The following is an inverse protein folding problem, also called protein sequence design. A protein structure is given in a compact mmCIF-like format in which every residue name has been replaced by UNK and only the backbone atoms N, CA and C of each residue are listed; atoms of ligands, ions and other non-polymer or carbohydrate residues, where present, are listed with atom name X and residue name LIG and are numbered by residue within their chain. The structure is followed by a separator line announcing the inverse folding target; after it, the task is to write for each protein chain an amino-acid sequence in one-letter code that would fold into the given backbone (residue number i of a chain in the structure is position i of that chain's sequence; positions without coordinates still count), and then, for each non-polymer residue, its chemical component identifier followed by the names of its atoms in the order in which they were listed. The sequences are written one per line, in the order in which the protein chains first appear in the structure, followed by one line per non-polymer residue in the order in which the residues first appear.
data_IF_375585335430
#
_entry.id   IF_375585335430
#
_cell.length_a   1.000
_cell.length_b   1.000
_cell.length_c   1.000
_cell.angle_alpha   90.00
_cell.angle_beta   90.00
_cell.angle_gamma   90.00
#
_symmetry.space_group_name_H-M   'P 1'
#
loop_
_entity.id
_entity.type
_entity.pdbx_description
1 polymer ?
#
# COMPACT_ATOMS: atom_id res chain seq x y z
N UNK A 1 1.09 -55.26 54.60
CA UNK A 1 0.37 -54.16 54.84
C UNK A 1 0.70 -52.96 54.11
N UNK A 2 -0.26 -52.11 53.71
CA UNK A 2 -0.04 -50.91 52.45
C UNK A 2 0.64 -49.87 53.32
N UNK A 3 1.69 -49.63 52.43
CA UNK A 3 1.55 -48.03 52.80
C UNK A 3 1.43 -47.28 51.53
N UNK A 4 0.51 -46.57 51.93
CA UNK A 4 -0.40 -45.27 50.74
C UNK A 4 0.69 -43.89 50.82
N UNK A 5 1.01 -43.65 49.89
CA UNK A 5 1.38 -42.34 49.69
C UNK A 5 0.39 -40.77 49.99
N UNK A 6 0.42 -40.08 50.73
CA UNK A 6 -0.40 -39.17 50.90
C UNK A 6 -0.22 -38.49 49.25
N UNK A 7 -1.53 -38.19 48.64
CA UNK A 7 -1.83 -37.51 47.13
C UNK A 7 -1.35 -35.79 47.49
N UNK A 8 -0.80 -35.07 47.16
CA UNK A 8 -0.63 -33.80 47.09
C UNK A 8 -1.89 -32.79 46.15
N UNK A 9 -2.93 -32.99 46.85
CA UNK A 9 -4.09 -32.10 45.88
C UNK A 9 -3.68 -30.69 45.80
N UNK A 10 -2.60 -30.55 44.60
CA UNK A 10 -2.01 -28.67 44.23
C UNK A 10 -3.84 -28.84 43.50
N UNK A 11 -4.38 -27.94 43.90
CA UNK A 11 -6.28 -27.10 43.10
C UNK A 11 -5.32 -27.07 41.95
N UNK A 12 -6.05 -28.04 40.82
CA UNK A 12 -6.48 -27.33 39.82
C UNK A 12 -7.13 -26.96 39.35
N UNK A 13 -7.03 -25.18 39.58
CA UNK A 13 -7.84 -24.58 38.95
C UNK A 13 -8.75 -24.99 37.64
N UNK A 14 -10.31 -25.25 37.32
CA UNK A 14 -11.20 -25.79 36.33
C UNK A 14 -10.71 -25.32 35.45
N UNK A 15 -10.85 -26.13 34.28
CA UNK A 15 -10.19 -25.76 33.05
C UNK A 15 -11.20 -24.27 32.40
N UNK A 16 -12.61 -24.47 32.87
CA UNK A 16 -13.37 -22.90 32.51
C UNK A 16 -13.00 -21.93 33.10
N UNK A 17 -12.58 -21.76 34.64
CA UNK A 17 -12.04 -20.63 35.41
C UNK A 17 -10.74 -19.98 34.60
N UNK A 18 -9.63 -21.12 33.83
CA UNK A 18 -8.51 -20.39 33.42
C UNK A 18 -8.82 -20.06 32.17
N UNK A 19 -10.28 -20.64 31.21
CA UNK A 19 -10.27 -20.02 30.20
C UNK A 19 -11.35 -18.39 30.02
N UNK A 20 -12.51 -18.54 31.34
CA UNK A 20 -12.80 -17.43 31.80
C UNK A 20 -11.52 -16.19 32.08
N UNK A 21 -10.69 -16.33 32.86
CA UNK A 21 -9.59 -15.53 32.86
C UNK A 21 -8.71 -15.53 32.18
N UNK A 22 -8.35 -16.03 31.16
CA UNK A 22 -7.84 -15.50 30.19
C UNK A 22 -8.20 -15.05 28.89
N UNK A 23 -10.03 -15.48 28.64
CA UNK A 23 -10.17 -14.79 27.92
C UNK A 23 -10.90 -13.01 28.24
N UNK A 24 -11.13 -12.78 29.69
CA UNK A 24 -10.98 -11.65 30.43
C UNK A 24 -9.77 -10.45 30.22
N UNK A 25 -8.85 -11.54 30.59
CA UNK A 25 -6.66 -10.88 30.13
C UNK A 25 -7.28 -11.07 28.36
N UNK A 26 -7.36 -11.36 27.99
CA UNK A 26 -7.54 -10.89 26.02
C UNK A 26 -8.35 -10.14 26.02
N UNK A 27 -9.26 -9.99 26.17
CA UNK A 27 -10.18 -8.48 26.15
C UNK A 27 -9.45 -7.20 26.97
N UNK A 28 -9.04 -7.32 28.10
CA UNK A 28 -8.34 -6.27 28.69
C UNK A 28 -7.04 -6.36 27.69
N UNK A 29 -6.17 -6.65 27.62
CA UNK A 29 -5.25 -6.61 26.64
C UNK A 29 -5.92 -6.31 25.08
N UNK A 30 -6.56 -7.09 24.93
CA UNK A 30 -7.00 -5.98 23.43
C UNK A 30 -7.72 -4.62 23.19
N UNK A 31 -8.68 -4.50 24.25
CA UNK A 31 -9.66 -2.98 24.62
C UNK A 31 -8.38 -2.42 25.08
N UNK A 32 -7.41 -2.31 26.05
CA UNK A 32 -6.42 -1.54 26.58
C UNK A 32 -4.64 -1.59 25.74
N UNK A 33 -5.00 -2.07 24.93
CA UNK A 33 -3.93 -1.81 23.40
C UNK A 33 -4.96 -0.66 22.50
N UNK A 34 -6.55 -0.91 22.64
CA UNK A 34 -7.13 0.29 21.74
C UNK A 34 -6.95 1.72 22.45
N UNK A 35 -6.89 1.83 23.94
CA UNK A 35 -6.32 2.71 24.96
C UNK A 35 -5.03 2.95 24.53
N UNK A 36 -4.01 2.05 24.63
CA UNK A 36 -2.85 2.88 24.29
C UNK A 36 -2.39 3.29 22.79
N UNK A 37 -2.82 2.59 22.18
CA UNK A 37 -3.04 2.81 20.59
C UNK A 37 -4.04 4.35 20.60
N UNK A 38 -4.86 4.79 21.33
CA UNK A 38 -5.67 6.15 21.44
C UNK A 38 -5.35 7.19 21.14
N UNK A 39 -4.34 7.67 22.05
CA UNK A 39 -3.28 9.07 21.64
C UNK A 39 -2.99 9.05 20.51
N UNK A 40 -2.05 8.03 19.99
CA UNK A 40 -1.79 7.64 18.88
C UNK A 40 -2.77 8.22 17.54
N UNK A 41 -4.05 7.40 17.97
CA UNK A 41 -4.98 7.30 17.10
C UNK A 41 -5.35 8.60 16.64
N UNK A 42 -5.54 9.01 17.72
CA UNK A 42 -6.54 10.83 17.69
C UNK A 42 -5.44 11.72 17.38
N UNK A 43 -4.50 11.79 17.21
CA UNK A 43 -2.68 11.80 16.71
C UNK A 43 -3.25 12.07 15.44
N UNK A 44 -3.10 11.06 14.82
CA UNK A 44 -3.54 10.53 13.92
C UNK A 44 -4.40 11.13 13.32
N UNK A 45 -5.74 11.20 13.84
CA UNK A 45 -7.55 11.86 13.04
C UNK A 45 -7.02 13.14 13.09
N UNK A 46 -6.28 13.75 14.21
CA UNK A 46 -6.29 15.64 14.01
C UNK A 46 -4.71 15.78 13.62
N UNK A 47 -3.81 15.93 14.23
CA UNK A 47 -2.79 16.16 13.08
C UNK A 47 -2.39 15.99 12.28
N UNK A 48 -2.37 14.23 12.17
CA UNK A 48 -1.49 13.46 11.38
C UNK A 48 -2.66 13.66 9.80
N UNK A 49 -3.34 14.55 9.91
CA UNK A 49 -4.00 14.80 8.49
C UNK A 49 -3.04 15.85 7.60
N UNK A 50 -2.39 16.51 8.44
CA UNK A 50 -1.64 17.41 8.01
C UNK A 50 -0.08 16.81 7.04
N UNK A 51 0.07 17.21 5.97
CA UNK A 51 1.13 16.57 4.84
C UNK A 51 2.96 16.64 6.25
N UNK A 52 3.47 18.13 6.36
CA UNK A 52 4.21 18.01 6.82
C UNK A 52 4.31 17.27 8.42
N UNK A 53 3.65 17.31 9.10
CA UNK A 53 3.42 16.19 10.09
C UNK A 53 4.20 14.72 10.46
N UNK A 54 3.61 14.22 9.16
CA UNK A 54 3.34 13.54 8.60
C UNK A 54 4.69 12.65 8.32
N UNK A 55 5.25 13.81 7.27
CA UNK A 55 6.92 14.01 6.75
C UNK A 55 7.75 13.43 8.13
N UNK A 56 7.53 14.73 9.26
CA UNK A 56 8.36 14.61 9.89
C UNK A 56 8.47 13.53 10.67
N UNK A 57 7.32 12.67 10.94
CA UNK A 57 7.30 11.88 11.64
C UNK A 57 8.03 10.46 11.02
N UNK A 58 7.63 10.75 9.78
CA UNK A 58 8.53 8.94 9.18
C UNK A 58 10.06 9.43 9.36
N UNK A 59 10.27 10.87 9.00
CA UNK A 59 11.85 11.27 9.12
C UNK A 59 12.52 10.83 10.41
N UNK A 60 11.72 11.19 11.43
CA UNK A 60 12.56 10.96 12.46
C UNK A 60 12.20 9.95 13.61
N UNK A 61 11.23 8.98 12.85
CA UNK A 61 10.78 7.45 13.67
C UNK A 61 12.38 6.24 13.30
N UNK A 62 12.76 5.83 14.08
CA UNK A 62 13.23 4.84 14.27
C UNK A 62 12.50 3.89 12.96
N UNK A 63 12.82 3.08 11.42
CA UNK A 63 11.87 2.11 11.03
C UNK A 63 11.64 0.52 11.87
N UNK A 64 12.39 0.52 12.88
CA UNK A 64 11.92 -0.65 13.74
C UNK A 64 11.26 -0.27 14.61
N UNK A 65 10.92 0.72 14.96
CA UNK A 65 9.81 1.28 15.48
C UNK A 65 8.63 1.23 15.21
N UNK A 66 8.68 2.22 14.09
CA UNK A 66 7.56 1.98 12.82
C UNK A 66 7.18 0.65 12.43
N UNK A 67 7.73 -0.31 12.18
CA UNK A 67 7.59 -1.97 11.73
C UNK A 67 6.89 -2.26 13.18
N UNK A 68 7.19 -2.02 13.95
CA UNK A 68 6.82 -2.85 15.13
C UNK A 68 4.81 -2.22 15.76
N UNK A 69 5.01 -0.70 15.75
CA UNK A 69 3.67 -0.01 15.37
C UNK A 69 2.93 -0.65 14.27
N UNK A 70 3.67 -0.67 12.96
CA UNK A 70 3.13 -1.55 11.66
C UNK A 70 2.31 -3.06 12.66
N UNK A 71 2.79 -3.90 13.32
CA UNK A 71 2.43 -5.50 13.63
C UNK A 71 1.89 -4.82 14.57
N UNK A 72 1.80 -4.18 15.32
CA UNK A 72 0.44 -3.93 16.51
C UNK A 72 -0.70 -3.48 16.13
N UNK A 73 -0.59 -2.22 15.39
CA UNK A 73 -2.06 -2.29 14.62
C UNK A 73 -2.69 -3.44 13.76
N UNK A 74 -1.63 -4.44 12.90
CA UNK A 74 -2.58 -4.86 12.07
C UNK A 74 -3.01 -6.20 13.34
N UNK A 75 -2.29 -6.88 14.13
CA UNK A 75 -2.80 -7.45 14.62
C UNK A 75 -4.33 -6.95 15.85
N UNK A 76 -4.18 -5.66 15.78
CA UNK A 76 -5.59 -5.41 16.59
C UNK A 76 -6.18 -4.71 15.53
N UNK A 77 -6.35 -4.83 13.95
CA UNK A 77 -7.49 -5.13 12.95
C UNK A 77 -7.73 -6.29 13.04
N UNK A 78 -6.81 -7.27 12.90
CA UNK A 78 -7.14 -8.90 12.76
C UNK A 78 -7.92 -9.02 14.03
N UNK A 79 -7.80 -8.73 15.05
CA UNK A 79 -8.22 -8.90 16.50
C UNK A 79 -9.97 -8.55 16.40
N UNK A 80 -9.81 -7.64 15.64
CA UNK A 80 -11.21 -6.68 15.80
C UNK A 80 -11.64 -7.91 14.42
N UNK A 81 -11.28 -8.18 13.19
CA UNK A 81 -11.94 -8.64 12.23
C UNK A 81 -12.58 -10.10 13.12
N UNK A 82 -11.78 -10.67 13.94
CA UNK A 82 -12.14 -12.48 13.91
C UNK A 82 -13.13 -12.24 15.57
N UNK A 83 -13.53 -11.04 15.83
CA UNK A 83 -15.34 -10.99 16.69
C UNK A 83 -15.79 -10.21 15.80
N UNK A 84 -16.02 -9.32 14.82
CA UNK A 84 -16.96 -8.32 14.30
C UNK A 84 -17.10 -9.31 12.54
N UNK A 85 -16.56 -9.80 12.35
CA UNK A 85 -16.89 -9.80 10.77
C UNK A 85 -17.54 -11.64 10.85
N UNK A 86 -18.72 -11.51 10.37
CA UNK A 86 -19.13 -13.39 9.98
C UNK A 86 -18.55 -14.04 9.35
N UNK A 87 -17.97 -13.35 8.20
CA UNK A 87 -17.05 -14.68 7.06
C UNK A 87 -15.95 -15.16 7.46
N UNK A 88 -14.90 -13.61 8.56
CA UNK A 88 -13.94 -14.25 8.97
C UNK A 88 -13.86 -15.20 9.96
N UNK A 89 -15.34 -14.95 11.03
CA UNK A 89 -15.26 -16.03 11.92
C UNK A 89 -15.42 -17.46 11.58
N UNK A 90 -16.21 -17.84 10.06
CA UNK A 90 -16.61 -18.85 9.64
C UNK A 90 -15.58 -19.46 8.91
N UNK A 91 -14.70 -18.63 7.96
CA UNK A 91 -13.53 -19.19 7.83
C UNK A 91 -11.99 -19.49 8.93
N UNK A 92 -12.18 -18.76 9.93
CA UNK A 92 -11.17 -19.95 10.76
C UNK A 92 -11.90 -20.95 11.73
N UNK A 93 -13.17 -20.75 11.59
CA UNK A 93 -13.95 -22.69 11.92
C UNK A 93 -13.58 -23.43 11.19
N UNK A 94 -13.31 -22.99 9.86
CA UNK A 94 -13.28 -23.56 8.67
C UNK A 94 -11.81 -24.32 8.60
N UNK A 95 -10.78 -23.84 8.49
CA UNK A 95 -9.48 -23.69 9.24
C UNK A 95 -9.31 -24.08 10.70
N UNK A 96 -10.27 -24.84 11.23
CA UNK A 96 -9.81 -25.23 12.77
C UNK A 96 -9.36 -24.36 13.68
N UNK A 97 -9.64 -23.47 13.77
CA UNK A 97 -8.18 -21.85 14.76
C UNK A 97 -9.92 -21.61 15.50
N UNK A 98 -10.06 -21.69 17.09
CA UNK A 98 -10.98 -21.24 17.88
C UNK A 98 -10.59 -19.59 17.67
N UNK A 99 -11.71 -18.90 17.15
CA UNK A 99 -11.14 -17.66 16.78
C UNK A 99 -11.67 -16.73 18.45
N UNK A 100 -12.23 -17.39 19.29
CA UNK A 100 -12.54 -17.30 20.77
C UNK A 100 -11.41 -17.60 21.79
N UNK A 101 -10.97 -17.98 21.53
CA UNK A 101 -9.20 -18.45 22.05
C UNK A 101 -8.12 -17.76 21.56
N UNK A 102 -8.08 -17.05 20.22
CA UNK A 102 -7.03 -16.12 20.26
C UNK A 102 -6.81 -15.18 21.20
N UNK A 103 -5.56 -15.49 21.41
CA UNK A 103 -5.11 -14.07 21.95
C UNK A 103 -4.70 -12.95 21.17
N UNK A 104 -4.83 -11.65 21.29
CA UNK A 104 -4.79 -10.78 20.41
C UNK A 104 -2.79 -9.94 20.23
N UNK A 105 -2.00 -10.24 20.86
CA UNK A 105 -0.49 -10.48 20.64
C UNK A 105 -0.14 -11.56 19.82
N UNK A 106 0.39 -11.47 18.83
CA UNK A 106 0.98 -12.64 18.03
C UNK A 106 0.08 -12.69 16.74
N UNK A 107 -1.03 -12.73 17.12
CA UNK A 107 -2.39 -13.02 16.31
C UNK A 107 -1.91 -13.74 15.32
N UNK A 108 -1.22 -12.64 14.19
CA UNK A 108 -1.33 -12.38 12.92
C UNK A 108 -0.39 -14.34 12.75
N UNK A 109 0.73 -14.60 13.92
CA UNK A 109 1.28 -15.73 12.94
C UNK A 109 0.50 -17.07 13.32
N UNK A 110 -0.93 -16.86 14.09
CA UNK A 110 -1.93 -18.10 14.05
C UNK A 110 -2.90 -17.88 12.94
N UNK A 111 -3.45 -16.97 12.27
CA UNK A 111 -3.95 -16.51 11.34
C UNK A 111 -3.71 -17.34 10.07
N UNK A 112 -4.38 -17.73 9.54
CA UNK A 112 -4.11 -18.25 7.90
C UNK A 112 -4.14 -17.68 7.22
N UNK A 113 -3.43 -16.97 6.25
CA UNK A 113 -3.63 -16.49 5.05
C UNK A 113 -4.82 -16.17 4.25
N UNK A 114 -5.64 -14.90 3.74
CA UNK A 114 -6.67 -14.99 3.14
C UNK A 114 -6.33 -14.78 1.71
N UNK A 115 -7.32 -14.95 0.46
CA UNK A 115 -6.91 -14.53 -0.99
C UNK A 115 -8.34 -14.90 -1.76
N UNK A 116 -8.56 -14.68 -3.09
CA UNK A 116 -9.69 -14.57 -3.77
C UNK A 116 -10.14 -15.83 -3.86
N UNK A 117 -9.60 -17.17 -3.87
CA UNK A 117 -10.26 -18.48 -4.08
C UNK A 117 -10.41 -18.91 -2.47
N UNK A 118 -9.56 -18.68 -1.24
CA UNK A 118 -10.07 -19.43 -0.41
C UNK A 118 -10.48 -18.07 0.15
N UNK A 119 -10.76 -16.92 -0.02
CA UNK A 119 -11.72 -16.34 1.22
C UNK A 119 -12.68 -15.19 0.46
N UNK A 120 -12.55 -14.56 -0.88
CA UNK A 120 -13.30 -13.89 -1.45
C UNK A 120 -14.72 -14.57 -2.19
N UNK A 121 -14.29 -15.53 -2.68
CA UNK A 121 -15.39 -16.54 -3.82
C UNK A 121 -16.13 -17.52 -2.71
N UNK A 122 -15.61 -17.89 -1.45
CA UNK A 122 -16.53 -18.64 -0.65
C UNK A 122 -17.27 -17.53 -0.09
N UNK A 123 -17.22 -16.47 0.16
CA UNK A 123 -18.12 -15.99 1.22
C UNK A 123 -18.63 -14.44 0.77
N UNK A 124 -20.05 -14.83 0.70
CA UNK A 124 -21.09 -13.50 0.71
C UNK A 124 -20.46 -11.91 1.00
N UNK A 125 -20.31 -11.52 -0.24
CA UNK A 125 -20.01 -9.75 0.24
C UNK A 125 -20.14 -8.93 1.50
N UNK A 126 -21.52 -8.95 1.85
CA UNK A 126 -22.12 -8.66 3.07
C UNK A 126 -21.48 -9.25 4.22
N UNK A 127 -21.08 -11.11 4.62
CA UNK A 127 -20.60 -11.61 5.50
C UNK A 127 -19.23 -11.15 5.39
N UNK A 128 -18.55 -10.83 4.65
CA UNK A 128 -17.07 -10.55 4.34
C UNK A 128 -17.15 -8.70 5.45
N UNK A 129 -18.32 -8.00 5.30
CA UNK A 129 -18.25 -6.91 6.03
C UNK A 129 -18.44 -6.89 7.91
N UNK A 130 -17.92 -5.61 7.99
CA UNK A 130 -17.86 -5.55 9.36
C UNK A 130 -18.88 -5.62 10.51
N UNK A 131 -19.62 -6.41 10.72
CA UNK A 131 -21.07 -6.76 10.99
C UNK A 131 -22.10 -7.50 10.13
N UNK A 132 -21.48 -7.85 9.18
CA UNK A 132 -22.35 -8.14 8.39
C UNK A 132 -23.19 -7.68 7.50
N UNK A 133 -23.00 -6.15 7.31
CA UNK A 133 -23.54 -4.99 6.52
C UNK A 133 -22.56 -3.61 6.86
N UNK A 134 -23.62 -2.90 5.76
CA UNK A 134 -22.75 -1.20 5.47
C UNK A 134 -23.95 -0.50 5.26
N UNK A 135 -23.19 0.67 5.39
CA UNK A 135 -24.28 2.36 5.38
C UNK A 135 -24.64 2.25 3.87
N UNK A 136 -25.88 2.91 3.87
CA UNK A 136 -25.75 3.17 2.36
C UNK A 136 -25.48 4.09 1.90
N UNK A 137 -25.52 5.56 2.31
CA UNK A 137 -24.95 6.50 2.25
C UNK A 137 -23.54 6.67 2.03
N UNK A 138 -22.66 7.01 0.88
CA UNK A 138 -21.40 6.84 1.04
C UNK A 138 -20.78 5.74 0.39
N UNK A 139 -21.28 4.37 0.32
CA UNK A 139 -20.86 3.31 -0.14
C UNK A 139 -20.98 3.63 -1.22
N UNK A 140 -19.66 2.65 -2.03
CA UNK A 140 -19.13 2.74 -3.33
C UNK A 140 -18.58 1.22 -3.61
N UNK A 141 -18.80 0.71 -5.00
CA UNK A 141 -18.33 -0.78 -5.37
C UNK A 141 -17.81 -0.44 -6.44
N UNK A 142 -16.00 -0.93 -6.28
CA UNK A 142 -15.30 -0.36 -7.36
C UNK A 142 -15.14 -2.54 -7.81
N UNK A 143 -14.30 -2.26 -8.59
CA UNK A 143 -14.09 -3.67 -9.62
C UNK A 143 -12.68 -3.93 -9.78
N UNK A 144 -12.39 -4.82 -9.78
CA UNK A 144 -11.05 -5.44 -10.15
C UNK A 144 -10.81 -5.15 -11.90
N UNK A 145 -9.54 -5.02 -12.15
CA UNK A 145 -9.70 -5.25 -13.81
C UNK A 145 -10.20 -6.27 -14.52
N UNK A 146 -10.56 -7.65 -13.79
CA UNK A 146 -10.55 -8.67 -14.14
C UNK A 146 -9.71 -9.44 -15.10
N UNK A 147 -8.42 -9.34 -15.01
CA UNK A 147 -7.13 -9.97 -15.23
C UNK A 147 -7.16 -11.32 -15.50
N UNK A 148 -7.59 -11.68 -14.42
CA UNK A 148 -7.66 -13.30 -13.92
C UNK A 148 -8.80 -13.87 -14.25
N UNK A 149 -10.25 -13.46 -14.79
CA UNK A 149 -11.62 -13.90 -15.13
C UNK A 149 -12.53 -12.65 -14.96
N UNK A 150 -13.59 -13.30 -14.03
CA UNK A 150 -14.35 -12.68 -13.37
C UNK A 150 -14.11 -11.37 -12.65
N UNK A 151 -14.24 -9.65 -12.76
CA UNK A 151 -13.97 -8.81 -12.15
C UNK A 151 -14.63 -9.04 -10.79
N UNK A 152 -14.04 -8.81 -9.43
CA UNK A 152 -13.97 -9.10 -8.25
C UNK A 152 -14.40 -7.60 -7.94
N UNK A 153 -15.83 -7.53 -6.72
CA UNK A 153 -16.44 -6.40 -6.37
C UNK A 153 -16.18 -5.99 -5.04
N UNK A 154 -15.86 -5.09 -4.86
CA UNK A 154 -14.96 -4.60 -3.71
C UNK A 154 -15.91 -2.88 -2.83
N UNK A 155 -16.53 -3.67 -2.11
CA UNK A 155 -16.92 -2.83 -1.22
C UNK A 155 -16.80 -1.95 -0.55
N UNK A 156 -16.53 -0.23 -0.87
CA UNK A 156 -15.75 0.35 0.33
C UNK A 156 -16.27 1.74 1.16
N UNK A 157 -16.36 1.99 1.75
CA UNK A 157 -17.06 3.07 3.23
C UNK A 157 -16.38 4.39 2.75
N UNK A 158 -17.63 5.42 2.79
CA UNK A 158 -16.93 6.42 2.79
C UNK A 158 -15.86 6.98 3.31
N UNK A 159 -15.72 7.01 4.73
CA UNK A 159 -14.70 6.85 5.54
C UNK A 159 -12.93 6.24 5.02
N UNK A 160 -13.59 5.18 4.54
CA UNK A 160 -12.74 4.45 4.03
C UNK A 160 -11.95 5.14 2.62
N UNK A 161 -12.79 5.25 1.89
CA UNK A 161 -12.05 6.13 0.71
C UNK A 161 -11.72 7.89 1.32
N UNK A 162 -12.04 8.30 2.07
CA UNK A 162 -11.96 9.78 1.94
C UNK A 162 -10.45 9.60 2.60
N UNK A 163 -10.00 8.32 3.11
CA UNK A 163 -8.60 8.44 3.47
C UNK A 163 -7.70 8.25 2.55
N UNK A 164 -8.16 7.26 1.42
CA UNK A 164 -7.14 6.82 0.53
C UNK A 164 -7.25 7.66 -0.24
N UNK A 165 -8.31 8.89 -0.67
CA UNK A 165 -7.86 9.84 -1.41
C UNK A 165 -6.95 11.11 -0.77
N UNK A 166 -6.86 11.04 0.37
CA UNK A 166 -5.77 11.89 1.16
C UNK A 166 -4.72 11.15 0.99
N UNK A 167 -4.32 9.69 1.09
CA UNK A 167 -2.70 9.53 0.63
C UNK A 167 -2.23 9.81 -0.53
N UNK A 168 -3.02 9.36 -1.50
CA UNK A 168 -2.76 9.79 -2.76
C UNK A 168 -2.41 10.87 -2.84
N UNK A 169 -3.38 12.07 -2.48
CA UNK A 169 -2.93 13.34 -2.80
C UNK A 169 -1.35 13.42 -1.39
N UNK A 170 -0.98 12.79 -0.54
CA UNK A 170 0.02 13.14 0.13
C UNK A 170 1.12 12.51 -0.52
N UNK A 171 1.08 11.42 -1.71
CA UNK A 171 1.94 11.15 -2.43
C UNK A 171 2.30 11.72 -3.56
N UNK A 172 0.78 12.65 -4.32
CA UNK A 172 1.15 13.44 -5.29
C UNK A 172 2.23 14.84 -4.58
N UNK A 173 1.65 15.43 -3.26
CA UNK A 173 2.37 16.00 -2.92
C UNK A 173 4.18 16.02 -2.71
N UNK A 174 4.24 14.95 -2.14
CA UNK A 174 5.93 14.40 -1.87
C UNK A 174 6.23 14.03 -3.44
N UNK A 175 5.78 13.15 -4.44
CA UNK A 175 6.28 13.69 -5.40
C UNK A 175 6.61 14.32 -6.58
N UNK A 176 5.84 15.47 -6.18
CA UNK A 176 5.62 16.08 -7.07
C UNK A 176 5.67 17.94 -6.96
N UNK A 177 5.86 18.36 -5.34
CA UNK A 177 5.95 19.29 -4.54
C UNK A 177 4.30 20.18 -4.47
N UNK A 178 4.19 20.95 -4.11
CA UNK A 178 3.13 21.44 -3.54
C UNK A 178 2.38 22.62 -4.16
N UNK A 179 3.16 23.03 -5.24
CA UNK A 179 2.68 24.00 -6.22
C UNK A 179 1.51 23.53 -7.05
N UNK A 180 0.69 24.16 -7.54
CA UNK A 180 -0.77 23.47 -7.92
C UNK A 180 -0.40 22.70 -9.18
N UNK A 181 -1.29 21.58 -9.69
CA UNK A 181 -1.42 20.85 -10.69
C UNK A 181 -2.56 20.91 -11.56
N UNK A 182 -2.54 20.60 -12.65
CA UNK A 182 -3.80 20.07 -13.74
C UNK A 182 -3.36 18.74 -13.72
N UNK A 183 -4.28 17.82 -13.32
CA UNK A 183 -4.31 16.58 -13.43
C UNK A 183 -4.55 16.23 -14.83
N UNK A 184 -4.31 15.49 -15.38
CA UNK A 184 -5.34 14.89 -16.37
C UNK A 184 -5.03 13.37 -16.35
N UNK A 185 -6.24 12.69 -15.28
CA UNK A 185 -6.88 11.38 -15.46
C UNK A 185 -6.86 10.38 -16.50
N UNK A 186 -5.66 9.62 -16.99
CA UNK A 186 -6.32 9.24 -18.07
C UNK A 186 -6.08 7.11 -17.93
N UNK A 187 -6.08 6.97 -16.56
CA UNK A 187 -6.73 5.61 -15.95
C UNK A 187 -8.06 5.40 -16.33
N UNK A 188 -8.20 4.22 -16.77
CA UNK A 188 -9.42 3.41 -17.09
C UNK A 188 -10.29 4.06 -16.02
N UNK A 189 -11.72 4.70 -16.63
CA UNK A 189 -13.14 5.37 -15.81
C UNK A 189 -14.23 4.55 -15.69
N UNK A 190 -14.77 4.67 -14.79
CA UNK A 190 -16.15 3.19 -14.43
C UNK A 190 -15.82 2.73 -13.36
N UNK A 191 -16.24 1.48 -13.27
CA UNK A 191 -16.11 0.74 -12.06
C UNK A 191 -14.64 0.06 -11.65
N UNK A 192 -13.70 0.72 -12.38
CA UNK A 192 -12.45 0.49 -11.52
C UNK A 192 -11.68 1.43 -11.08
N UNK A 193 -11.29 0.49 -9.98
CA UNK A 193 -11.32 1.33 -9.04
C UNK A 193 -10.08 2.55 -8.86
N UNK A 194 -8.87 2.43 -9.53
CA UNK A 194 -7.85 3.74 -9.85
C UNK A 194 -8.51 4.85 -10.41
N UNK A 195 -9.48 4.81 -11.81
CA UNK A 195 -9.85 6.07 -12.66
C UNK A 195 -10.43 6.72 -11.30
N UNK A 196 -11.45 6.13 -11.07
CA UNK A 196 -12.59 7.28 -10.14
C UNK A 196 -11.89 7.51 -8.73
N UNK A 197 -10.88 7.15 -8.19
CA UNK A 197 -10.03 7.14 -6.94
C UNK A 197 -9.09 8.06 -6.90
N UNK A 198 -8.75 7.90 -8.29
CA UNK A 198 -7.49 9.00 -8.57
C UNK A 198 -7.75 10.43 -8.80
N UNK A 199 -9.23 10.69 -9.38
CA UNK A 199 -9.70 11.72 -10.17
C UNK A 199 -10.00 12.69 -8.14
N UNK A 200 -10.67 11.50 -7.56
CA UNK A 200 -11.31 12.22 -5.87
C UNK A 200 -10.09 12.13 -5.39
N UNK A 201 -8.60 11.87 -5.21
CA UNK A 201 -7.72 12.30 -4.69
C UNK A 201 -7.14 13.45 -4.71
N UNK A 202 -6.74 13.37 -6.29
CA UNK A 202 -6.26 14.97 -7.13
C UNK A 202 -7.08 15.88 -6.97
N UNK A 203 -7.96 15.78 -6.82
CA UNK A 203 -8.99 17.48 -6.57
C UNK A 203 -8.68 18.29 -5.27
N UNK A 204 -8.11 17.24 -4.25
CA UNK A 204 -6.99 17.84 -3.22
C UNK A 204 -6.19 19.09 -3.32
N UNK A 205 -5.48 18.85 -4.48
CA UNK A 205 -3.94 18.84 -4.83
C UNK A 205 -4.25 20.76 -6.20
N UNK A 206 -5.64 20.23 -7.42
CA UNK A 206 -5.58 21.48 -7.78
C UNK A 206 -6.80 20.94 -8.52
N UNK A 207 -6.76 21.18 -10.09
CA UNK A 207 -7.68 21.00 -11.23
C UNK A 207 -7.41 19.43 -11.72
N UNK A 208 -8.48 18.90 -11.83
CA UNK A 208 -8.98 17.39 -12.44
C UNK A 208 -9.58 17.20 -13.32
N UNK A 209 -9.02 16.76 -14.65
CA UNK A 209 -9.34 16.38 -16.12
C UNK A 209 -9.97 14.70 -15.83
N UNK A 210 -10.80 14.09 -15.86
CA UNK A 210 -10.63 12.71 -15.95
C UNK A 210 -11.36 12.76 -17.40
N UNK A 211 -10.18 12.32 -18.33
CA UNK A 211 -10.59 11.93 -19.56
C UNK A 211 -10.46 10.16 -19.77
N UNK A 212 -9.71 9.46 -19.09
CA UNK A 212 -9.30 8.00 -19.18
C UNK A 212 -8.48 8.05 -20.63
N UNK A 213 -8.29 6.63 -20.64
CA UNK A 213 -6.75 6.42 -21.81
C UNK A 213 -7.61 6.82 -23.03
N UNK A 214 -7.50 8.37 -23.71
CA UNK A 214 -8.22 8.77 -24.81
C UNK A 214 -6.83 9.88 -25.75
N UNK A 215 -6.30 9.52 -26.34
CA UNK A 215 -4.64 10.21 -26.74
C UNK A 215 -5.36 11.51 -27.18
N UNK A 216 -6.36 11.73 -27.87
CA UNK A 216 -6.86 12.63 -29.08
C UNK A 216 -7.92 13.76 -27.52
N UNK A 217 -8.50 13.26 -27.16
CA UNK A 217 -9.04 13.94 -25.41
C UNK A 217 -7.56 14.38 -24.56
N UNK A 218 -6.41 13.76 -24.42
CA UNK A 218 -5.59 14.32 -23.79
C UNK A 218 -4.42 15.56 -24.25
N UNK A 219 -4.22 15.21 -25.57
CA UNK A 219 -3.43 16.47 -26.40
C UNK A 219 -4.48 17.31 -26.64
N UNK A 220 -5.49 17.60 -27.19
CA UNK A 220 -6.68 18.54 -27.03
C UNK A 220 -6.81 19.29 -25.91
N UNK A 221 -6.53 19.05 -24.74
CA UNK A 221 -6.84 19.57 -23.43
C UNK A 221 -5.41 20.44 -23.28
N UNK A 222 -4.36 19.40 -23.77
CA UNK A 222 -3.19 20.34 -23.21
C UNK A 222 -2.88 21.52 -24.10
N UNK A 223 -3.33 21.38 -25.15
CA UNK A 223 -3.39 22.85 -26.86
C UNK A 223 -4.43 23.48 -26.28
N UNK A 224 -5.61 23.29 -25.44
CA UNK A 224 -6.80 24.00 -24.85
C UNK A 224 -5.88 25.18 -23.60
N UNK A 225 -5.45 24.55 -23.07
CA UNK A 225 -5.21 25.17 -21.53
C UNK A 225 -3.66 26.04 -22.02
N UNK A 226 -3.20 25.20 -22.83
CA UNK A 226 -1.74 26.02 -23.15
C UNK A 226 -0.39 25.68 -22.21
N UNK A 227 0.76 25.94 -22.42
CA UNK A 227 2.08 25.56 -21.56
C UNK A 227 2.38 26.10 -20.07
N UNK A 228 1.34 27.15 -19.92
CA UNK A 228 1.77 27.59 -18.94
C UNK A 228 1.48 27.45 -17.21
N UNK A 229 1.32 26.16 -17.46
CA UNK A 229 0.91 25.09 -16.66
C UNK A 229 1.53 24.08 -16.08
N UNK A 230 1.67 23.46 -14.89
CA UNK A 230 2.39 22.17 -14.47
C UNK A 230 1.09 20.95 -14.49
N UNK A 231 1.38 20.21 -15.56
CA UNK A 231 0.81 18.95 -15.72
C UNK A 231 1.03 17.71 -14.99
N UNK A 232 -0.23 17.20 -14.81
CA UNK A 232 -0.20 15.88 -14.38
C UNK A 232 -0.63 14.87 -14.92
N UNK A 233 0.04 14.02 -15.90
CA UNK A 233 -0.78 12.58 -16.63
C UNK A 233 -1.00 11.64 -15.69
N UNK A 234 -1.90 11.25 -15.38
CA UNK A 234 -1.95 9.67 -14.18
C UNK A 234 -2.27 8.57 -15.33
N UNK A 235 -2.05 7.30 -15.00
CA UNK A 235 -1.93 6.38 -16.43
C UNK A 235 -1.16 5.27 -16.10
N UNK A 236 -1.66 4.61 -17.11
CA UNK A 236 -0.65 3.46 -17.17
C UNK A 236 0.84 3.48 -18.37
N UNK A 237 1.86 2.95 -17.60
CA UNK A 237 3.13 2.91 -18.30
C UNK A 237 3.05 3.38 -19.87
N UNK A 238 2.68 1.57 -19.95
CA UNK A 238 2.48 1.22 -21.76
C UNK A 238 1.84 2.41 -22.48
N UNK A 239 0.37 3.16 -22.26
CA UNK A 239 -0.35 4.14 -22.25
C UNK A 239 0.68 5.53 -22.26
N UNK A 240 1.07 5.67 -21.15
CA UNK A 240 1.60 7.06 -21.21
C UNK A 240 2.78 6.47 -22.42
N UNK A 241 3.59 5.87 -22.90
CA UNK A 241 4.49 6.00 -24.04
C UNK A 241 4.03 6.03 -25.29
N UNK A 242 2.88 5.50 -25.43
CA UNK A 242 1.73 5.48 -26.55
C UNK A 242 1.20 6.94 -26.83
N UNK A 243 0.73 7.51 -25.61
CA UNK A 243 0.96 8.72 -25.63
C UNK A 243 2.01 10.15 -26.21
N UNK A 244 3.41 9.71 -25.81
CA UNK A 244 4.31 10.49 -26.43
C UNK A 244 4.98 9.69 -27.79
N UNK A 245 4.64 9.24 -28.41
CA UNK A 245 5.15 8.12 -29.40
C UNK A 245 3.51 8.90 -30.80
N UNK A 246 2.52 9.10 -30.03
CA UNK A 246 1.17 10.02 -30.61
C UNK A 246 1.50 11.34 -30.79
N UNK A 247 2.03 11.60 -29.88
CA UNK A 247 2.27 13.22 -29.69
C UNK A 247 3.95 14.01 -30.74
N UNK A 248 4.52 12.99 -30.77
CA UNK A 248 5.53 12.94 -31.73
C UNK A 248 5.39 12.71 -33.14
N UNK A 249 4.79 11.66 -33.38
CA UNK A 249 4.03 12.22 -34.42
C UNK A 249 3.26 12.83 -35.32
N UNK A 250 2.46 13.75 -34.15
CA UNK A 250 1.62 15.13 -34.65
C UNK A 250 2.68 16.27 -34.41
N UNK A 251 3.46 16.03 -34.24
CA UNK A 251 4.11 17.23 -33.93
C UNK A 251 4.30 18.01 -32.67
N UNK A 252 3.47 17.32 -31.68
CA UNK A 252 3.30 18.01 -30.24
C UNK A 252 4.25 18.69 -29.74
N UNK A 253 4.28 20.20 -29.43
CA UNK A 253 5.68 20.95 -28.68
C UNK A 253 5.74 20.47 -27.30
N UNK A 254 5.94 19.04 -27.11
CA UNK A 254 6.45 18.54 -25.86
C UNK A 254 7.25 19.64 -25.22
N UNK A 255 8.03 20.42 -25.39
CA UNK A 255 9.56 21.00 -24.95
C UNK A 255 8.97 22.37 -23.93
N UNK A 256 7.56 23.01 -24.75
CA UNK A 256 6.79 24.13 -24.45
C UNK A 256 6.11 23.87 -22.84
N UNK A 257 5.94 22.41 -22.39
CA UNK A 257 4.62 22.06 -21.27
C UNK A 257 6.00 21.31 -20.21
N UNK A 258 5.51 21.81 -19.02
CA UNK A 258 5.75 21.12 -18.02
C UNK A 258 4.87 19.97 -17.14
N UNK A 259 5.07 18.68 -17.99
CA UNK A 259 4.41 17.61 -17.11
C UNK A 259 5.31 16.30 -16.67
N UNK A 260 4.26 16.17 -15.69
CA UNK A 260 5.03 15.27 -14.43
C UNK A 260 3.60 13.75 -15.01
N UNK A 261 4.81 12.55 -15.00
CA UNK A 261 4.03 11.44 -14.77
C UNK A 261 3.88 10.62 -13.62
N UNK A 262 2.60 9.92 -13.57
CA UNK A 262 2.07 9.28 -12.30
C UNK A 262 1.29 7.73 -13.12
N UNK A 263 2.44 6.81 -12.53
CA UNK A 263 2.07 5.69 -13.56
C UNK A 263 1.41 4.53 -11.83
N UNK A 264 0.58 3.43 -13.38
CA UNK A 264 0.42 2.37 -12.02
C UNK A 264 -0.52 1.10 -12.50
N UNK A 265 -0.55 0.44 -11.92
CA UNK A 265 -1.83 -0.68 -12.61
C UNK A 265 -1.09 -2.06 -12.77
N UNK A 266 0.23 -1.52 -13.64
CA UNK A 266 1.39 -2.82 -14.00
C UNK A 266 2.95 -2.45 -14.08
N UNK A 267 3.88 -3.31 -13.85
CA UNK A 267 5.20 -2.88 -14.02
C UNK A 267 5.84 -1.89 -14.70
N UNK A 268 6.47 -0.76 -14.54
CA UNK A 268 7.43 -0.05 -15.27
C UNK A 268 8.96 -0.45 -15.12
N UNK A 269 9.53 -0.57 -16.42
CA UNK A 269 11.33 -0.68 -16.55
C UNK A 269 11.95 0.73 -16.46
N UNK A 270 13.11 0.41 -16.18
CA UNK A 270 13.47 2.16 -16.14
C UNK A 270 14.15 2.28 -17.21
N UNK A 271 14.00 1.57 -18.54
CA UNK A 271 14.20 1.88 -19.77
C UNK A 271 13.10 2.70 -20.15
N UNK A 272 11.70 2.37 -19.86
CA UNK A 272 10.27 2.97 -20.47
C UNK A 272 10.34 4.04 -19.18
N UNK A 273 10.51 4.39 -18.06
CA UNK A 273 10.82 5.34 -17.43
C UNK A 273 11.82 6.18 -18.20
N UNK A 274 12.99 5.94 -18.66
CA UNK A 274 14.37 6.56 -19.19
C UNK A 274 13.10 7.11 -20.76
N UNK A 275 12.31 6.80 -21.11
CA UNK A 275 11.60 7.43 -22.65
C UNK A 275 10.93 8.16 -22.03
N UNK A 276 10.20 8.14 -21.45
CA UNK A 276 8.78 9.03 -20.66
C UNK A 276 9.52 10.23 -19.84
N UNK A 277 11.01 9.89 -19.31
CA UNK A 277 11.83 11.35 -19.06
C UNK A 277 12.13 11.95 -20.06
N UNK A 278 12.02 11.73 -21.46
CA UNK A 278 12.67 12.76 -22.48
C UNK A 278 11.67 13.78 -22.83
N UNK A 279 10.42 13.60 -22.31
CA UNK A 279 9.36 14.75 -22.71
C UNK A 279 8.82 15.11 -20.82
N UNK A 280 9.03 14.15 -20.58
CA UNK A 280 8.14 14.80 -18.51
C UNK A 280 9.32 14.63 -17.75
N UNK A 281 9.15 15.94 -17.05
CA UNK A 281 9.76 16.15 -16.51
C UNK A 281 10.37 15.55 -15.01
N UNK A 282 9.11 14.58 -13.89
CA UNK A 282 9.20 13.62 -13.83
C UNK A 282 8.05 12.20 -13.73
N UNK A 283 8.96 10.98 -13.14
CA UNK A 283 8.15 10.18 -13.47
C UNK A 283 8.11 9.26 -11.93
N UNK A 284 6.67 8.80 -11.40
CA UNK A 284 6.99 8.29 -10.36
C UNK A 284 5.91 7.37 -10.49
N UNK A 285 6.01 5.75 -10.41
CA UNK A 285 5.05 4.67 -10.02
C UNK A 285 4.48 4.45 -8.91
N UNK A 286 2.75 4.46 -8.51
CA UNK A 286 2.07 3.86 -7.52
C UNK A 286 2.02 2.56 -7.49
N UNK A 287 2.25 1.69 -6.44
CA UNK A 287 2.21 -0.18 -6.27
C UNK A 287 0.41 0.19 -5.42
N UNK A 288 -0.27 -0.82 -5.94
CA UNK A 288 -1.61 -1.03 -5.40
C UNK A 288 -2.64 -2.21 -6.10
N UNK A 289 -3.55 -2.35 -5.10
CA UNK A 289 -4.35 -4.01 -5.46
C UNK A 289 -5.58 -3.76 -5.21
N UNK A 290 -6.48 -3.71 -6.19
CA UNK A 290 -8.23 -3.32 -6.14
C UNK A 290 -8.54 -4.06 -4.60
N UNK A 291 -7.78 -4.99 -4.76
CA UNK A 291 -8.21 -5.85 -3.12
C UNK A 291 -8.21 -5.39 -1.89
N UNK A 292 -6.90 -4.62 -1.92
CA UNK A 292 -6.52 -4.15 -0.95
C UNK A 292 -7.10 -2.61 -0.74
N UNK A 293 -5.99 -1.96 -1.45
CA UNK A 293 -6.47 -0.21 -1.82
C UNK A 293 -5.29 0.12 -2.99
N UNK A 294 -5.66 1.37 -3.89
CA UNK A 294 -5.08 1.70 -5.17
C UNK A 294 -3.62 2.65 -4.49
N UNK A 295 -3.64 2.53 -3.20
CA UNK A 295 -1.97 3.53 -2.78
C UNK A 295 -1.55 3.08 -1.82
N UNK A 296 -1.41 1.51 -1.97
CA UNK A 296 -0.39 0.35 -0.94
C UNK A 296 1.07 1.13 -0.79
N UNK A 297 1.64 1.46 -2.07
CA UNK A 297 2.93 1.63 -1.78
C UNK A 297 3.59 2.95 -3.21
N UNK A 298 4.07 3.83 -3.02
CA UNK A 298 4.76 4.13 -3.89
C UNK A 298 6.29 4.82 -4.77
N UNK A 299 6.59 4.99 -5.48
CA UNK A 299 8.09 5.27 -5.43
C UNK A 299 8.43 6.99 -4.79
N UNK A 300 9.73 6.86 -4.32
CA UNK A 300 10.73 7.85 -3.81
C UNK A 300 11.65 7.86 -4.85
N UNK A 301 12.53 9.09 -4.64
CA UNK A 301 13.54 9.15 -5.18
C UNK A 301 14.37 8.72 -4.58
N UNK A 302 14.38 8.07 -3.37
CA UNK A 302 15.92 7.07 -2.76
C UNK A 302 14.85 5.48 -3.48
N UNK A 303 14.06 5.44 -3.38
CA UNK A 303 13.36 3.98 -4.12
C UNK A 303 14.16 3.28 -5.29
N UNK A 304 13.58 5.05 -6.09
CA UNK A 304 14.45 4.94 -7.66
C UNK A 304 15.63 5.19 -7.81
N UNK A 305 16.74 5.33 -6.78
CA UNK A 305 17.93 5.15 -7.03
C UNK A 305 18.56 4.36 -6.75
N UNK A 306 18.04 3.63 -5.59
CA UNK A 306 17.78 2.13 -5.39
C UNK A 306 17.98 0.74 -6.33
N UNK A 307 17.33 1.41 -7.61
CA UNK A 307 16.45 0.16 -8.16
C UNK A 307 17.48 0.81 -9.49
N UNK A 308 17.74 1.73 -9.97
CA UNK A 308 18.82 2.00 -10.99
C UNK A 308 20.11 1.49 -10.69
N UNK A 309 20.72 1.73 -9.26
CA UNK A 309 22.08 1.15 -8.78
C UNK A 309 21.63 -0.28 -8.98
N UNK A 310 20.96 -1.24 -8.58
CA UNK A 310 20.69 -2.30 -8.78
C UNK A 310 20.69 -2.66 -9.96
N UNK A 311 20.30 -1.82 -11.35
CA UNK A 311 20.42 -2.10 -12.60
C UNK A 311 21.91 -2.38 -13.19
N UNK A 312 22.22 -1.15 -12.86
CA UNK A 312 23.49 -1.14 -12.72
C UNK A 312 24.88 -1.67 -12.13
N UNK A 313 24.63 -2.21 -11.16
CA UNK A 313 25.25 -3.13 -9.95
C UNK A 313 24.85 -4.36 -10.14
N UNK A 314 24.46 -5.45 -10.99
CA UNK A 314 23.69 -6.91 -10.57
C UNK A 314 24.56 -7.25 -9.37
N UNK A 315 25.68 -7.18 -8.85
CA UNK A 315 26.22 -7.58 -7.41
C UNK A 315 25.43 -7.27 -6.54
N UNK A 316 25.14 -6.14 -6.88
CA UNK A 316 24.70 -4.95 -5.30
C UNK A 316 22.61 -5.18 -5.73
N UNK A 317 22.05 -5.85 -6.91
CA UNK A 317 20.71 -6.00 -7.02
C UNK A 317 20.53 -7.30 -6.19
N UNK A 318 21.75 -8.01 -6.65
CA UNK A 318 21.87 -9.76 -6.64
C UNK A 318 21.39 -9.77 -4.10
N UNK A 319 22.12 -9.07 -3.86
CA UNK A 319 22.33 -9.12 -2.69
C UNK A 319 21.06 -8.03 -1.62
N UNK A 320 20.53 -7.36 -2.82
CA UNK A 320 19.36 -6.60 -2.18
C UNK A 320 18.08 -7.38 -2.83
N UNK A 321 17.83 -8.29 -3.81
CA UNK A 321 16.62 -8.39 -4.12
C UNK A 321 16.83 -10.20 -4.31
N UNK A 322 17.67 -11.24 -4.07
CA UNK A 322 18.38 -12.26 -4.69
C UNK A 322 18.64 -12.77 -6.09
N UNK A 323 18.61 -13.80 -6.64
CA UNK A 323 19.13 -13.84 -7.02
C UNK A 323 18.07 -14.34 -8.81
N UNK A 324 17.14 -13.36 -8.93
CA UNK A 324 16.31 -13.22 -9.22
C UNK A 324 16.75 -12.74 -11.05
N UNK A 325 16.87 -13.05 -11.96
CA UNK A 325 17.43 -12.13 -12.91
C UNK A 325 16.50 -10.91 -13.25
N UNK A 326 14.82 -11.24 -12.50
CA UNK A 326 14.14 -9.78 -13.00
C UNK A 326 14.66 -8.29 -12.27
N UNK A 327 14.09 -7.05 -12.56
CA UNK A 327 14.72 -6.19 -11.66
C UNK A 327 13.48 -6.13 -11.53
N UNK A 328 13.17 -5.58 -9.89
CA UNK A 328 11.97 -6.09 -9.35
C UNK A 328 11.73 -4.20 -9.11
N UNK A 329 10.46 -4.00 -9.00
CA UNK A 329 9.89 -2.60 -8.89
C UNK A 329 9.92 -2.49 -7.31
N UNK A 330 10.56 -1.22 -7.02
CA UNK A 330 10.60 -0.94 -5.72
C UNK A 330 10.20 0.44 -5.14
N UNK A 331 9.34 0.03 -3.77
CA UNK A 331 8.75 0.94 -3.26
C UNK A 331 8.34 1.38 -1.89
N UNK A 332 7.86 2.22 -1.28
CA UNK A 332 8.34 2.57 0.01
C UNK A 332 6.39 2.56 0.31
N UNK A 333 6.06 1.91 1.38
CA UNK A 333 4.63 1.49 2.29
C UNK A 333 4.34 2.48 2.88
N UNK A 334 3.32 2.82 3.14
CA UNK A 334 2.83 3.49 4.67
C UNK A 334 2.54 2.47 6.37
N UNK A 335 3.35 2.29 6.78
CA UNK A 335 3.70 1.31 8.25
C UNK A 335 2.73 1.11 8.72
N UNK A 336 1.63 2.48 8.84
CA UNK A 336 0.84 3.19 9.72
C UNK A 336 -0.44 2.65 9.47
N UNK A 337 -0.68 2.26 8.60
CA UNK A 337 -1.75 1.42 7.75
C UNK A 337 -1.87 0.29 6.69
N UNK A 338 -0.97 -0.10 6.48
CA UNK A 338 -0.44 -1.13 6.29
C UNK A 338 0.66 -1.92 6.85
N UNK A 339 0.46 -3.28 6.72
CA UNK A 339 1.79 -4.38 7.32
C UNK A 339 1.78 -4.92 5.92
N UNK A 340 2.82 -5.21 6.14
CA UNK A 340 3.29 -6.70 4.91
C UNK A 340 4.36 -7.56 5.46
N UNK A 341 3.92 -8.46 4.87
CA UNK A 341 4.78 -9.97 5.21
C UNK A 341 4.76 -10.46 3.72
N UNK A 342 5.38 -11.39 3.35
CA UNK A 342 6.48 -12.71 2.78
C UNK A 342 6.17 -13.50 3.09
N UNK A 343 5.08 -14.71 2.25
CA UNK A 343 5.55 -16.24 2.53
C UNK A 343 6.48 -16.86 1.85
N UNK A 344 6.67 -18.01 1.81
CA UNK A 344 7.39 -19.36 1.36
C UNK A 344 7.81 -19.27 -0.22
N UNK A 345 6.48 -19.04 -0.44
CA UNK A 345 6.43 -18.48 -2.09
C UNK A 345 6.90 -17.26 -2.64
N UNK A 346 7.22 -16.20 -1.65
CA UNK A 346 7.73 -15.17 -2.58
C UNK A 346 6.67 -13.95 -2.51
N UNK A 347 5.64 -14.76 -2.31
CA UNK A 347 4.29 -13.62 -2.55
C UNK A 347 3.93 -12.73 -1.59
N UNK A 348 3.62 -11.12 -1.71
CA UNK A 348 3.03 -9.93 -0.95
C UNK A 348 1.98 -10.62 -0.03
N UNK A 349 2.39 -10.19 1.36
CA UNK A 349 1.02 -11.12 1.48
C UNK A 349 0.26 -8.96 2.35
N UNK A 350 -0.56 -8.44 2.50
CA UNK A 350 -1.11 -7.42 3.34
C UNK A 350 -2.24 -7.67 4.20
N UNK A 351 -1.82 -7.31 5.32
CA UNK A 351 -2.78 -6.50 5.94
C UNK A 351 -2.99 -5.40 5.98
N UNK A 352 -4.27 -4.95 6.44
CA UNK A 352 -4.79 -3.37 6.47
C UNK A 352 -4.80 -3.05 7.48
N UNK A 353 -4.21 -2.10 8.32
CA UNK A 353 -4.36 -2.15 9.57
C UNK A 353 -5.01 -1.31 10.20
N UNK A 354 -5.93 -0.47 9.21
CA UNK A 354 -7.18 0.85 9.23
C UNK A 354 -8.26 -0.25 9.96
N UNK A 355 -9.50 0.77 10.57
CA UNK A 355 -10.39 0.29 11.40
C UNK A 355 -11.65 0.57 10.74
N UNK A 356 -11.86 1.34 9.75
CA UNK A 356 -12.54 2.11 9.16
C UNK A 356 -12.85 1.93 7.42
N UNK A 357 -12.27 0.33 7.42
CA UNK A 357 -12.33 -0.96 6.36
C UNK A 357 -13.63 -1.33 6.69
N UNK A 358 -14.66 -1.29 5.60
CA UNK A 358 -16.19 -2.20 5.85
C UNK A 358 -15.85 -3.40 5.86
N UNK A 359 -14.83 -4.02 4.63
CA UNK A 359 -14.56 -5.38 4.69
C UNK A 359 -13.14 -5.35 5.03
N UNK A 360 -12.75 -5.80 6.24
CA UNK A 360 -11.42 -6.02 6.66
C UNK A 360 -10.38 -6.92 5.77
N UNK A 361 -8.99 -6.51 5.47
CA UNK A 361 -8.32 -7.70 4.91
C UNK A 361 -6.97 -7.78 5.92
N UNK A 362 -7.05 -9.24 6.07
CA UNK A 362 -6.17 -9.64 7.29
C UNK A 362 -5.33 -10.83 6.57
N UNK A 363 -4.32 -10.62 6.68
CA UNK A 363 -3.23 -11.33 5.73
C UNK A 363 -4.12 -12.05 4.80
N UNK A 364 -4.14 -11.04 3.43
CA UNK A 364 -3.95 -11.31 2.16
C UNK A 364 -3.17 -11.27 1.15
N UNK A 365 -3.19 -12.00 0.41
CA UNK A 365 -2.46 -12.67 -0.35
C UNK A 365 -2.62 -11.54 -1.37
N UNK A 366 -1.75 -11.26 -2.12
CA UNK A 366 -2.03 -10.63 -3.20
C UNK A 366 -2.00 -11.07 -4.39
N UNK A 367 -0.99 -12.77 -4.23
CA UNK A 367 -0.23 -13.24 -5.25
C UNK A 367 0.79 -12.53 -6.00
N UNK A 368 0.78 -10.80 -5.95
CA UNK A 368 2.50 -10.77 -6.68
C UNK A 368 3.82 -10.91 -5.56
N UNK A 369 4.28 -11.48 -6.96
CA UNK A 369 5.88 -11.74 -6.83
C UNK A 369 6.81 -10.69 -5.87
N UNK A 370 7.68 -11.04 -4.84
CA UNK A 370 8.40 -10.04 -3.92
C UNK A 370 9.15 -10.25 -2.94
N UNK A 371 8.98 -9.38 -2.44
CA UNK A 371 9.37 -9.10 -1.16
C UNK A 371 10.25 -8.18 -0.33
N UNK A 372 10.27 -8.11 1.17
CA UNK A 372 10.13 -7.12 1.87
C UNK A 372 12.22 -6.51 2.61
N UNK A 373 12.47 -5.86 1.85
CA UNK A 373 14.17 -5.39 2.59
C UNK A 373 13.63 -4.27 3.37
N UNK A 374 14.21 -4.96 4.99
CA UNK A 374 14.30 -3.66 6.11
C UNK A 374 15.20 -2.58 5.37
N UNK A 375 14.87 -1.02 6.10
CA UNK A 375 15.33 0.03 5.47
C UNK A 375 16.81 -0.28 5.85
N UNK A 376 17.13 -1.04 7.70
CA UNK A 376 18.45 -1.31 7.94
C UNK A 376 19.47 -1.99 7.11
N UNK A 377 18.61 -2.90 6.61
CA UNK A 377 19.50 -3.96 5.30
C UNK A 377 20.06 -3.18 3.93
N UNK A 378 18.97 -2.55 3.76
CA UNK A 378 19.14 -1.57 2.64
C UNK A 378 20.44 -0.93 3.15
N UNK A 379 20.74 -0.35 3.53
CA UNK A 379 21.84 0.58 4.29
C UNK A 379 23.26 -0.13 4.71
N UNK A 380 23.13 -0.87 5.20
CA UNK A 380 24.19 -2.15 5.38
C UNK A 380 24.71 -2.54 4.12
N UNK A 381 23.80 -2.89 3.15
CA UNK A 381 24.10 -3.72 2.00
C UNK A 381 25.30 -2.32 0.94
N UNK A 382 24.14 -1.44 0.69
CA UNK A 382 24.76 -0.24 -0.30
C UNK A 382 25.99 0.51 1.03
N UNK A 383 26.24 0.28 2.21
CA UNK A 383 27.26 0.89 2.70
C UNK A 383 28.57 -0.12 2.43
N UNK A 384 28.43 -1.40 2.39
CA UNK A 384 29.28 -2.30 2.14
C UNK A 384 29.54 -2.34 1.00
N UNK A 385 29.34 -1.48 0.18
CA UNK A 385 29.42 -1.25 -1.28
C UNK A 385 30.24 -0.08 -1.79
N UNK A 386 30.09 0.96 -0.53
CA UNK A 386 30.88 2.28 -0.59
C UNK A 386 29.21 3.44 -0.76
N UNK A 387 28.40 2.65 -0.91
CA UNK A 387 27.22 3.74 -1.22
C UNK A 387 26.68 4.38 -0.25
N UNK A 388 26.52 5.51 0.03
CA UNK A 388 25.58 6.34 1.07
C UNK A 388 24.26 6.29 0.87
N UNK A 389 22.81 5.72 1.13
CA UNK A 389 21.56 5.94 0.60
C UNK A 389 21.27 7.67 0.47
N UNK A 390 21.79 8.07 1.60
CA UNK A 390 21.47 10.27 2.01
C UNK A 390 21.94 10.67 0.62
N UNK A 391 22.93 10.22 -0.07
CA UNK A 391 23.73 10.65 -1.30
C UNK A 391 23.21 9.74 -2.54
N UNK A 392 22.76 8.53 -2.57
CA UNK A 392 22.52 8.00 -3.76
C UNK A 392 21.98 8.50 -4.78
N UNK A 393 21.08 9.23 -4.77
CA UNK A 393 20.61 10.16 -5.99
C UNK A 393 21.22 10.81 -6.85
N UNK A 394 22.59 11.32 -6.24
CA UNK A 394 23.52 12.33 -7.16
C UNK A 394 24.51 11.32 -7.43
N UNK A 395 24.54 9.72 -7.47
CA UNK A 395 25.55 8.79 -8.01
C UNK A 395 25.61 8.82 -9.60
N UNK A 396 26.41 8.80 -10.53
CA UNK A 396 25.59 8.09 -11.73
C UNK A 396 25.28 7.37 -12.15
N UNK A 397 25.35 6.23 -11.55
CA UNK A 397 24.56 4.71 -11.63
C UNK A 397 23.56 5.17 -11.48
N UNK A 398 22.91 5.85 -10.22
CA UNK A 398 21.71 6.01 -9.83
C UNK A 398 20.70 7.18 -11.15
N UNK A 399 21.08 8.10 -11.73
CA UNK A 399 20.91 8.82 -12.75
C UNK A 399 20.32 8.46 -14.21
N UNK A 400 18.90 9.25 -14.48
CA UNK A 400 18.32 9.49 -15.47
C UNK A 400 18.68 9.82 -16.58
N UNK A 401 17.86 10.05 -17.74
CA UNK A 401 18.20 10.81 -18.87
C UNK A 401 17.97 12.57 -18.48
N UNK A 402 17.19 12.41 -17.28
CA UNK A 402 17.86 14.40 -16.81
C UNK A 402 18.69 14.10 -15.71
N UNK A 403 19.64 13.59 -15.81
CA UNK A 403 20.72 13.47 -14.38
C UNK A 403 20.50 13.15 -13.02
N UNK A 404 20.68 13.92 -12.18
CA UNK A 404 20.50 13.26 -11.06
C UNK A 404 19.49 13.19 -10.65
N UNK A 405 18.68 12.47 -9.87
CA UNK A 405 17.76 12.58 -8.77
C UNK A 405 17.41 13.33 -7.50
N UNK A 406 17.73 14.32 -7.53
CA UNK A 406 17.43 15.85 -5.92
C UNK A 406 17.10 15.51 -5.38
N UNK A 407 16.47 14.29 -4.76
CA UNK A 407 15.93 14.50 -3.08
C UNK A 407 15.67 13.25 -2.45
N UNK A 408 16.69 12.42 -2.20
CA UNK A 408 17.34 11.68 -1.32
C UNK A 408 17.55 12.10 0.12
N UNK A 409 16.36 12.81 0.86
CA UNK A 409 16.64 12.73 1.95
C UNK A 409 15.33 12.49 2.91
#
# INVERSE_FOLDING_TARGET
MRAGPMGNEGGAVPARLRRIGRDAFASFVGVGRGVWLFPLDTMFRTVGLKYGWLMTLFAVSPPSLLRTISKLRAERAAWRATRRVPAYGAFLAEAGVDAAGLFPLGILGRLPETDKQSYVDRYPLMDRCNRGGVPFAGTTIDESSGSTGTPYNWIRGRRERELAHRNIAFFARYAFGSAPLITINAFSMGAWAAGFNMSLGMMRHGIVKSIGPDLDKILSTLTVLGPTYRFLISGYPPFLKHLLDEGDRRGFPWADYEIHGLVGGEGMTEELRDLLLQRFVSVFSGYGATDIEIGMAGESPVSIAVRRLARARPDIGRELFGADSRLPMVFQYNPLIHYMEVNDHREVICTVSRLDLLAPRIRYNVHDAGGIVPYADVHRVLDGYGYDLDTLGETPEAHGPRGPLPWAR
#
